data_IF_525866038191
#
_entry.id   IF_525866038191
#
_cell.length_a   1.000
_cell.length_b   1.000
_cell.length_c   1.000
_cell.angle_alpha   90.00
_cell.angle_beta   90.00
_cell.angle_gamma   90.00
#
_symmetry.space_group_name_H-M   'P 1'
#
loop_
_entity.id
_entity.type
_entity.pdbx_description
1 polymer ?
#
# COMPACT_ATOMS: atom_id res chain seq x y z
N UNK A 1 -0.69 8.44 0.69
CA UNK A 1 -1.46 8.31 -0.33
C UNK A 1 -0.55 9.07 -1.87
N UNK A 2 -1.41 8.50 -2.98
CA UNK A 2 -0.51 8.60 -4.10
C UNK A 2 -0.92 10.43 -4.48
N UNK A 3 0.12 10.93 -4.67
CA UNK A 3 -0.68 12.47 -5.02
C UNK A 3 -1.69 12.84 -6.16
N UNK A 4 -1.23 11.63 -7.23
CA UNK A 4 -1.88 11.76 -8.73
C UNK A 4 -3.39 11.48 -8.75
N UNK A 5 -3.69 10.43 -7.80
CA UNK A 5 -4.67 9.84 -7.49
C UNK A 5 -5.13 9.82 -5.49
N UNK A 6 -5.60 10.16 -5.32
CA UNK A 6 -5.88 10.32 -3.52
C UNK A 6 -6.52 9.23 -2.82
N UNK A 7 -7.44 8.47 -4.02
CA UNK A 7 -8.01 7.96 -3.58
C UNK A 7 -7.21 6.09 -3.55
N UNK A 8 -6.16 6.25 -4.32
CA UNK A 8 -4.65 5.33 -4.12
C UNK A 8 -4.38 4.98 -3.04
N UNK A 9 -4.05 4.50 -1.80
CA UNK A 9 -2.81 4.20 -1.05
C UNK A 9 -2.63 3.12 -0.53
N UNK A 10 -1.25 3.32 0.06
CA UNK A 10 0.02 2.17 -0.27
C UNK A 10 0.21 2.47 2.08
N UNK A 11 0.58 1.33 1.77
CA UNK A 11 0.64 0.84 3.52
C UNK A 11 1.88 0.12 3.47
N UNK A 12 2.32 0.40 4.42
CA UNK A 12 3.95 -0.62 5.11
C UNK A 12 3.18 -1.96 6.31
N UNK A 13 3.45 -3.05 5.68
CA UNK A 13 2.71 -3.93 6.96
C UNK A 13 3.92 -4.23 7.62
N UNK A 14 4.00 -5.38 9.37
CA UNK A 14 5.10 -6.48 9.61
C UNK A 14 4.92 -7.10 8.97
N UNK A 15 4.89 -7.05 7.47
CA UNK A 15 5.95 -7.70 6.92
C UNK A 15 6.79 -7.70 5.92
N UNK A 16 6.95 -8.40 4.43
CA UNK A 16 7.89 -7.90 3.84
C UNK A 16 7.31 -6.93 2.84
N UNK A 17 5.56 -7.00 3.04
CA UNK A 17 4.69 -6.89 2.26
C UNK A 17 4.25 -5.25 1.81
N UNK A 18 4.45 -4.60 0.97
CA UNK A 18 3.77 -3.16 0.99
C UNK A 18 2.44 -3.39 0.04
N UNK A 19 0.91 -2.81 0.50
CA UNK A 19 0.04 -3.54 -0.09
C UNK A 19 -0.72 -2.09 -0.46
N UNK A 20 -1.47 -2.11 -1.18
CA UNK A 20 -2.13 -0.74 -2.17
C UNK A 20 -3.64 -1.02 -2.18
N UNK A 21 -4.19 -0.21 -1.84
CA UNK A 21 -5.90 -0.32 -2.02
C UNK A 21 -6.24 1.19 -2.78
N UNK A 22 -7.32 1.26 -3.27
CA UNK A 22 -8.22 2.02 -3.97
C UNK A 22 -8.95 1.43 -3.05
N UNK A 23 -9.60 2.86 -2.00
CA UNK A 23 -10.80 2.95 -1.01
C UNK A 23 -12.00 2.90 -1.77
N UNK A 24 -12.05 3.47 -2.89
CA UNK A 24 -13.57 3.72 -3.54
C UNK A 24 -13.93 2.30 -3.91
N UNK A 25 -13.35 1.28 -4.20
CA UNK A 25 -14.02 -0.20 -4.66
C UNK A 25 -13.99 -1.29 -3.16
N UNK A 26 -13.67 -0.58 -1.93
CA UNK A 26 -13.59 -1.48 -1.13
C UNK A 26 -15.13 -0.68 0.07
N UNK A 27 -16.16 -1.75 0.49
CA UNK A 27 -16.93 -1.21 1.31
C UNK A 27 -16.67 -0.12 2.61
N UNK A 28 -17.39 0.40 2.80
CA UNK A 28 -17.31 1.47 3.99
C UNK A 28 -17.17 0.59 5.56
N UNK A 29 -17.97 -0.11 5.10
CA UNK A 29 -18.13 -1.35 6.87
C UNK A 29 -17.11 -2.59 5.82
N UNK A 30 -15.93 -2.71 6.78
CA UNK A 30 -15.22 -3.84 6.69
C UNK A 30 -16.22 -5.30 6.79
N UNK A 31 -15.59 -6.37 5.69
CA UNK A 31 -15.98 -7.86 5.87
C UNK A 31 -15.91 -7.97 7.27
N UNK A 32 -17.11 -9.08 7.51
CA UNK A 32 -16.77 -9.59 9.01
C UNK A 32 -15.73 -10.71 9.04
N UNK A 33 -15.67 -11.64 7.76
CA UNK A 33 -14.39 -12.39 7.76
C UNK A 33 -13.18 -12.07 8.08
N UNK A 34 -12.80 -10.31 8.32
CA UNK A 34 -11.56 -10.19 8.54
C UNK A 34 -10.32 -10.38 7.46
N UNK A 35 -10.87 -10.52 6.25
CA UNK A 35 -9.87 -10.90 5.00
C UNK A 35 -9.13 -9.99 4.43
N UNK A 36 -7.98 -9.39 4.65
CA UNK A 36 -7.27 -8.51 3.84
C UNK A 36 -7.32 -8.52 2.22
N UNK A 37 -7.62 -7.54 1.81
CA UNK A 37 -8.27 -7.91 0.68
C UNK A 37 -7.90 -7.18 -0.46
N UNK A 38 -6.16 -6.49 -0.21
CA UNK A 38 -5.52 -5.70 -1.40
C UNK A 38 -5.86 -5.39 -2.85
N UNK A 39 -5.42 -4.14 -3.66
CA UNK A 39 -5.83 -4.27 -4.92
C UNK A 39 -4.65 -4.63 -5.14
N UNK A 40 -3.24 -4.43 -5.05
CA UNK A 40 -2.36 -4.83 -5.25
C UNK A 40 -0.96 -5.49 -4.07
N UNK A 41 0.10 -6.38 -4.11
CA UNK A 41 0.08 -6.87 -3.33
C UNK A 41 1.97 -6.63 -3.83
N UNK A 42 2.91 -5.23 -3.40
CA UNK A 42 4.69 -5.38 -4.13
C UNK A 42 4.91 -6.14 -3.09
N UNK A 43 5.66 -6.97 -3.43
CA UNK A 43 7.12 -7.44 -2.92
C UNK A 43 8.54 -7.38 -3.56
N UNK A 44 9.61 -7.30 -2.60
CA UNK A 44 11.13 -6.90 -2.92
C UNK A 44 11.44 -6.54 -1.34
N UNK A 45 10.99 -6.81 -0.48
CA UNK A 45 11.98 -6.46 1.17
C UNK A 45 11.77 -7.88 1.50
N UNK A 46 12.95 -8.10 2.38
CA UNK A 46 12.40 -9.26 3.51
C UNK A 46 12.25 -9.24 4.46
N UNK A 47 11.95 -8.10 4.93
CA UNK A 47 11.55 -7.32 6.60
C UNK A 47 10.28 -6.28 6.18
N UNK A 48 10.12 -5.89 7.36
CA UNK A 48 9.18 -4.97 7.73
C UNK A 48 9.81 -3.50 7.20
N UNK A 49 9.48 -2.41 7.56
CA UNK A 49 9.70 -1.21 7.77
C UNK A 49 8.76 0.35 7.82
N UNK A 50 8.94 1.45 7.89
CA UNK A 50 8.16 2.58 8.10
C UNK A 50 8.33 3.35 6.74
N UNK A 51 9.56 3.71 6.20
CA UNK A 51 9.60 4.27 4.88
C UNK A 51 8.40 4.36 3.95
N UNK A 52 7.78 5.17 3.21
CA UNK A 52 7.23 4.65 2.30
C UNK A 52 6.75 6.37 1.60
N UNK A 53 7.19 6.85 0.04
CA UNK A 53 6.69 8.25 -0.35
C UNK A 53 6.81 7.56 -1.40
N UNK A 54 5.51 8.31 -2.51
CA UNK A 54 5.04 8.50 -3.85
C UNK A 54 6.06 9.60 -4.52
N UNK A 55 6.57 9.48 -5.83
CA UNK A 55 6.89 10.28 -6.92
C UNK A 55 5.74 11.20 -6.99
N UNK A 56 5.62 13.08 -6.83
CA UNK A 56 4.19 13.58 -7.16
C UNK A 56 4.81 13.61 -8.97
N UNK A 57 5.56 13.55 -9.40
CA UNK A 57 5.90 13.89 -10.71
C UNK A 57 5.58 12.72 -11.84
N UNK A 58 5.67 11.42 -11.12
CA UNK A 58 5.38 10.21 -12.09
C UNK A 58 4.58 9.40 -11.55
N UNK A 59 3.28 9.05 -12.07
CA UNK A 59 2.21 8.10 -11.41
C UNK A 59 2.55 6.96 -11.59
N UNK A 60 2.38 6.01 -10.46
CA UNK A 60 2.61 4.70 -10.03
C UNK A 60 3.95 4.63 -9.52
N UNK A 61 4.64 5.74 -9.27
CA UNK A 61 6.09 5.39 -8.96
C UNK A 61 6.26 5.31 -7.07
N UNK A 62 6.52 4.45 -6.57
CA UNK A 62 6.66 4.36 -5.07
C UNK A 62 7.72 3.79 -4.23
N UNK A 63 8.18 4.32 -3.76
CA UNK A 63 9.73 4.37 -3.05
C UNK A 63 8.87 3.30 -1.74
N UNK A 64 9.77 2.41 -1.42
CA UNK A 64 9.86 1.59 -0.04
C UNK A 64 11.12 1.76 0.91
N UNK A 65 10.90 2.09 1.96
CA UNK A 65 12.30 1.73 2.92
C UNK A 65 12.24 0.30 3.63
N UNK A 66 13.11 -0.78 3.95
CA UNK A 66 13.11 -1.94 4.56
C UNK A 66 13.97 -1.46 5.89
N UNK A 67 14.12 -2.50 6.57
CA UNK A 67 14.95 -2.96 8.08
C UNK A 67 15.83 -3.98 7.14
N UNK A 68 15.54 -4.63 5.91
CA UNK A 68 16.38 -5.30 5.71
C UNK A 68 17.71 -5.84 5.57
#
# INVERSE_FOLDING_TARGET
>A
IMPQNPCIIATKTPSSDVLVFDYTKHPSKPDPSGECNPDLRLRGHQKEGYGLSWNSNLSGHLLSASDD
#
